data_IF_362703070551
#
_entry.id   IF_362703070551
#
_cell.length_a   1.000
_cell.length_b   1.000
_cell.length_c   1.000
_cell.angle_alpha   90.00
_cell.angle_beta   90.00
_cell.angle_gamma   90.00
#
_symmetry.space_group_name_H-M   'P 1'
#
loop_
_entity.id
_entity.type
_entity.pdbx_description
1 polymer ?
#
# COMPACT_ATOMS: atom_id res chain seq x y z
N UNK A 1 -20.35 -3.55 -6.47
CA UNK A 1 -19.22 -3.34 -5.28
C UNK A 1 -18.14 -1.76 -5.02
N UNK A 2 -18.87 -1.28 -4.22
CA UNK A 2 -17.81 0.53 -4.60
C UNK A 2 -16.29 0.03 -4.06
N UNK A 3 -15.67 1.05 -4.27
CA UNK A 3 -14.43 1.15 -3.92
C UNK A 3 -13.97 2.92 -3.10
N UNK A 4 -12.56 2.86 -2.60
CA UNK A 4 -12.21 3.70 -2.10
C UNK A 4 -10.58 3.99 -3.16
N UNK A 5 -9.93 4.94 -4.14
CA UNK A 5 -8.96 5.06 -4.07
C UNK A 5 -8.13 5.94 -3.58
N UNK A 6 -6.61 5.53 -3.25
CA UNK A 6 -6.24 6.25 -2.05
C UNK A 6 -4.60 5.89 -3.17
N UNK A 7 -4.41 6.98 -4.04
CA UNK A 7 -3.08 7.20 -5.02
C UNK A 7 -1.80 8.19 -4.53
N UNK A 8 -0.70 7.67 -4.41
CA UNK A 8 -0.05 8.19 -4.27
C UNK A 8 0.89 8.33 -3.12
N UNK A 9 0.74 7.33 -2.34
CA UNK A 9 0.84 7.43 -0.76
C UNK A 9 2.92 6.77 -1.22
N UNK A 10 3.12 8.21 -0.69
CA UNK A 10 4.56 8.15 -1.09
C UNK A 10 5.42 8.18 0.65
N UNK A 11 6.57 7.30 0.71
CA UNK A 11 6.81 7.36 1.86
C UNK A 11 8.99 6.57 1.15
N UNK A 12 10.07 7.32 1.64
CA UNK A 12 11.51 6.66 2.05
C UNK A 12 11.15 5.59 2.67
N UNK A 13 11.76 4.49 2.30
CA UNK A 13 12.06 3.57 3.17
C UNK A 13 13.16 2.56 2.69
N UNK A 14 13.82 1.05 3.51
CA UNK A 14 15.03 0.80 2.75
C UNK A 14 14.78 -0.54 2.34
N UNK A 15 13.49 -0.81 1.89
CA UNK A 15 13.22 -2.42 1.40
C UNK A 15 14.33 -2.85 0.29
N UNK A 16 14.82 -3.39 0.27
CA UNK A 16 15.68 -3.76 -0.97
C UNK A 16 16.44 -5.18 -1.26
N UNK A 17 17.03 -5.71 -2.11
CA UNK A 17 17.64 -7.28 -2.27
C UNK A 17 19.39 -6.50 -2.01
N UNK A 18 19.60 -5.60 -2.18
CA UNK A 18 21.04 -5.22 -2.25
C UNK A 18 21.23 -4.25 -1.40
N UNK A 19 22.43 -4.79 -0.20
CA UNK A 19 23.00 -3.94 1.05
C UNK A 19 22.86 -2.43 0.89
N UNK A 20 22.92 -2.54 -0.50
CA UNK A 20 22.65 -0.39 -0.66
C UNK A 20 21.64 -0.56 -0.13
N UNK A 21 20.85 -1.00 -0.63
CA UNK A 21 18.96 -0.47 -0.84
C UNK A 21 18.56 -0.44 0.66
N UNK A 22 19.19 -1.48 1.68
CA UNK A 22 18.92 -1.44 3.15
C UNK A 22 19.79 0.01 3.78
N UNK A 23 20.71 0.16 3.12
CA UNK A 23 21.41 1.30 3.72
C UNK A 23 21.19 2.96 3.44
N UNK A 24 21.01 2.81 2.22
CA UNK A 24 20.81 4.47 1.70
C UNK A 24 19.44 4.14 2.10
N UNK A 25 18.63 3.64 1.71
CA UNK A 25 17.37 3.72 1.00
C UNK A 25 16.62 4.20 -0.36
N UNK A 26 15.04 4.03 -0.63
CA UNK A 26 14.93 4.82 -1.69
C UNK A 26 13.64 5.42 -1.26
N UNK A 27 12.63 6.04 -2.63
CA UNK A 27 11.37 6.48 -2.19
C UNK A 27 10.52 5.03 -3.02
N UNK A 28 9.72 4.96 -2.35
CA UNK A 28 8.48 4.09 -2.46
C UNK A 28 7.38 4.83 -2.83
N UNK A 29 6.36 4.56 -3.78
CA UNK A 29 5.15 5.12 -3.98
C UNK A 29 4.04 3.56 -3.97
N UNK A 30 3.09 3.95 -3.53
CA UNK A 30 2.43 2.87 -3.22
C UNK A 30 0.29 3.54 -3.60
N UNK A 31 0.07 2.87 -4.46
CA UNK A 31 -1.99 2.93 -4.69
C UNK A 31 -2.31 1.54 -4.35
N UNK A 32 -3.13 2.03 -3.61
CA UNK A 32 -4.21 1.23 -2.73
C UNK A 32 -5.79 1.44 -3.26
N UNK A 33 -5.99 0.29 -3.87
CA UNK A 33 -7.76 -0.05 -3.64
C UNK A 33 -8.41 -0.65 -2.77
N UNK A 34 -9.11 -0.78 -2.32
CA UNK A 34 -10.15 -0.87 -0.86
C UNK A 34 -11.68 -0.86 -1.72
N UNK A 35 -12.24 -1.87 -1.63
CA UNK A 35 -13.71 -2.64 -1.99
C UNK A 35 -14.32 -2.64 -0.55
N UNK A 36 -15.37 -2.05 -0.72
CA UNK A 36 -16.33 -1.88 0.78
C UNK A 36 -17.76 -1.71 -0.21
N UNK A 37 -18.86 -1.77 0.77
CA UNK A 37 -19.90 -1.01 0.77
C UNK A 37 -19.90 0.25 1.29
N UNK A 38 -19.90 1.73 -0.12
CA UNK A 38 -20.13 2.52 0.65
C UNK A 38 -21.97 3.25 0.97
N UNK A 39 -23.05 2.47 0.43
CA UNK A 39 -24.02 2.89 0.47
C UNK A 39 -24.50 3.31 1.73
N UNK A 40 -24.36 2.99 3.05
CA UNK A 40 -24.54 3.73 4.21
C UNK A 40 -24.34 5.03 4.52
N UNK A 41 -22.93 5.44 4.62
CA UNK A 41 -22.39 6.08 4.26
C UNK A 41 -22.80 7.55 3.59
N UNK A 42 -23.49 6.96 2.20
CA UNK A 42 -23.70 7.79 1.18
C UNK A 42 -25.12 8.38 1.52
N UNK A 43 -25.70 7.55 2.41
CA UNK A 43 -27.29 7.77 2.95
C UNK A 43 -27.02 9.06 4.15
N UNK A 44 -26.09 8.71 5.30
CA UNK A 44 -26.18 9.10 6.43
C UNK A 44 -25.17 9.68 6.92
N UNK A 45 -23.70 10.07 5.79
CA UNK A 45 -23.08 11.16 5.82
C UNK A 45 -22.01 11.00 7.20
N UNK A 46 -21.45 9.64 7.64
CA UNK A 46 -21.37 9.78 8.91
C UNK A 46 -19.89 8.61 9.09
N UNK A 47 -18.88 9.21 9.54
CA UNK A 47 -17.95 8.62 9.64
C UNK A 47 -17.49 7.14 9.55
N UNK A 48 -18.61 6.92 11.26
CA UNK A 48 -18.74 5.18 11.72
C UNK A 48 -19.10 4.65 10.61
N UNK A 49 -20.13 4.96 9.62
CA UNK A 49 -20.60 4.27 8.55
C UNK A 49 -19.74 3.80 7.29
N UNK A 50 -18.19 4.12 6.81
CA UNK A 50 -17.33 4.36 6.34
C UNK A 50 -15.65 3.40 6.91
N UNK A 51 -15.05 3.52 5.94
CA UNK A 51 -13.64 3.48 6.83
C UNK A 51 -12.82 4.72 6.56
N UNK A 52 -12.30 5.34 7.61
CA UNK A 52 -11.11 6.60 7.43
C UNK A 52 -10.01 6.01 7.28
N UNK A 53 -10.07 6.32 6.09
CA UNK A 53 -8.65 5.81 4.82
C UNK A 53 -7.38 6.71 5.47
N UNK A 54 -7.20 7.37 6.21
CA UNK A 54 -6.24 7.97 6.78
C UNK A 54 -5.54 7.20 7.69
N UNK A 55 -5.96 6.65 8.18
CA UNK A 55 -5.29 5.11 8.97
C UNK A 55 -5.04 4.06 8.27
N UNK A 56 -5.57 4.23 6.47
CA UNK A 56 -4.94 2.75 6.16
C UNK A 56 -3.64 4.08 5.44
N UNK A 57 -3.59 4.70 4.85
CA UNK A 57 -2.30 6.01 4.71
C UNK A 57 -1.10 5.96 5.48
N UNK A 58 -1.38 6.23 7.06
CA UNK A 58 -0.66 6.28 8.07
C UNK A 58 0.25 4.83 8.52
N UNK A 59 -0.58 3.67 7.96
CA UNK A 59 -0.18 2.06 8.02
C UNK A 59 0.78 1.89 6.87
N UNK A 60 0.23 2.24 6.05
CA UNK A 60 1.27 1.83 4.47
C UNK A 60 2.98 2.95 4.58
N UNK A 61 2.35 4.32 5.12
CA UNK A 61 3.67 5.24 4.99
C UNK A 61 4.41 4.24 6.36
N UNK A 62 4.16 4.04 7.57
CA UNK A 62 5.20 3.60 8.72
C UNK A 62 5.23 2.13 8.37
N UNK A 63 4.30 1.55 7.66
CA UNK A 63 4.95 -0.48 7.15
C UNK A 63 6.33 0.29 5.97
N UNK A 64 6.53 0.98 4.91
CA UNK A 64 7.15 1.47 4.21
C UNK A 64 8.48 1.78 4.75
N UNK A 65 8.48 2.73 5.62
CA UNK A 65 9.66 3.50 6.32
C UNK A 65 10.35 2.73 7.24
N UNK A 66 9.48 1.19 8.21
CA UNK A 66 10.18 0.30 9.09
C UNK A 66 10.61 -1.27 8.71
N UNK A 67 9.99 -1.21 7.50
CA UNK A 67 10.62 -2.69 7.34
C UNK A 67 11.59 -2.41 6.71
N UNK A 68 12.30 -4.30 6.86
CA UNK A 68 13.97 -4.92 6.23
C UNK A 68 13.56 -5.79 5.31
N UNK A 69 12.48 -5.60 4.78
CA UNK A 69 12.38 -6.93 3.60
C UNK A 69 13.25 -6.77 2.77
N UNK A 70 13.58 -7.85 2.09
CA UNK A 70 14.56 -7.96 0.79
C UNK A 70 13.74 -7.86 0.01
N UNK A 71 12.50 -7.83 -0.25
CA UNK A 71 11.60 -8.16 -1.72
C UNK A 71 10.75 -6.79 -1.49
N UNK A 72 10.30 -6.26 -2.99
CA UNK A 72 9.03 -5.92 -2.36
C UNK A 72 7.48 -6.27 -2.65
N UNK A 73 7.86 -7.70 -3.08
CA UNK A 73 6.39 -8.40 -3.12
C UNK A 73 5.99 -8.91 -1.84
N UNK A 74 7.27 -8.86 -0.97
CA UNK A 74 6.61 -9.10 0.73
C UNK A 74 6.46 -8.21 1.10
N UNK A 75 6.78 -7.01 0.70
CA UNK A 75 6.74 -5.82 1.36
C UNK A 75 5.10 -5.42 1.03
N UNK A 76 4.76 -5.35 -0.39
CA UNK A 76 3.55 -5.33 -0.74
C UNK A 76 2.49 -6.25 -0.18
N UNK A 77 2.56 -7.12 0.05
CA UNK A 77 2.27 -8.36 0.65
C UNK A 77 1.72 -8.44 2.07
N UNK A 78 2.54 -7.54 2.91
CA UNK A 78 2.27 -7.51 4.20
C UNK A 78 1.53 -6.07 4.28
N UNK A 79 1.87 -5.07 3.45
CA UNK A 79 0.57 -4.08 3.42
C UNK A 79 -0.62 -4.92 3.03
N UNK A 80 -0.82 -5.69 2.12
CA UNK A 80 -2.29 -6.00 1.81
C UNK A 80 -3.13 -7.01 3.47
N UNK A 81 -1.99 -7.77 3.63
CA UNK A 81 -2.42 -8.38 4.79
C UNK A 81 -2.98 -7.07 6.18
N UNK A 82 -1.94 -6.68 6.27
CA UNK A 82 -2.21 -5.38 7.42
C UNK A 82 -3.90 -4.41 7.16
N UNK A 83 -3.47 -4.23 5.86
CA UNK A 83 -5.00 -3.46 5.22
C UNK A 83 -6.34 -4.31 5.92
N UNK A 84 -6.16 -5.64 5.32
CA UNK A 84 -7.68 -6.17 5.68
C UNK A 84 -7.62 -6.87 7.14
N UNK A 85 -6.06 -6.95 7.68
CA UNK A 85 -6.59 -7.34 9.51
C UNK A 85 -6.85 -5.62 10.07
N UNK A 86 -6.77 -4.58 9.66
CA UNK A 86 -7.10 -3.39 10.19
C UNK A 86 -8.93 -3.00 10.12
N UNK A 87 -9.36 -3.57 9.24
CA UNK A 87 -10.57 -3.39 9.07
C UNK A 87 -11.55 -4.34 8.51
N UNK A 88 -12.57 -5.23 8.85
CA UNK A 88 -13.76 -5.93 8.30
C UNK A 88 -14.53 -5.28 7.07
N UNK A 89 -14.62 -4.15 7.45
CA UNK A 89 -15.19 -3.48 6.23
C UNK A 89 -14.56 -3.63 4.89
N UNK A 90 -13.35 -3.69 4.65
CA UNK A 90 -12.74 -4.23 3.37
C UNK A 90 -12.50 -5.61 3.02
N UNK A 91 -13.47 -6.00 1.94
CA UNK A 91 -14.09 -7.26 1.72
C UNK A 91 -12.36 -7.85 0.42
N UNK A 92 -11.89 -6.88 -0.45
CA UNK A 92 -10.71 -6.65 -1.32
C UNK A 92 -9.72 -5.87 -1.44
N UNK A 93 -8.50 -6.04 -1.79
CA UNK A 93 -7.75 -4.98 -1.35
C UNK A 93 -6.64 -5.47 -2.83
N UNK A 94 -6.45 -4.22 -2.98
CA UNK A 94 -5.20 -4.03 -4.34
C UNK A 94 -4.32 -3.30 -3.83
N UNK A 95 -2.91 -3.80 -4.12
CA UNK A 95 -1.77 -2.93 -3.47
C UNK A 95 -1.01 -2.91 -4.90
N UNK A 96 -0.63 -1.53 -5.27
CA UNK A 96 0.25 -1.30 -6.10
C UNK A 96 1.53 -0.91 -5.72
N UNK A 97 2.52 -1.45 -5.64
CA UNK A 97 3.83 -0.56 -4.90
C UNK A 97 4.88 -0.15 -5.88
N UNK A 98 5.33 1.01 -5.96
CA UNK A 98 6.46 1.12 -6.59
C UNK A 98 7.99 1.67 -6.73
N UNK A 99 8.84 1.42 -7.41
CA UNK A 99 9.98 1.99 -7.05
C UNK A 99 9.90 2.96 -8.30
N UNK A 100 10.01 4.60 -8.32
CA UNK A 100 9.90 5.14 -9.15
C UNK A 100 11.72 5.62 -9.77
N UNK A 101 12.40 5.09 -9.20
CA UNK A 101 13.98 5.16 -9.47
C UNK A 101 14.34 3.97 -8.87
N UNK A 102 14.29 2.81 -9.68
CA UNK A 102 14.98 1.63 -8.91
C UNK A 102 15.98 1.58 -9.46
N UNK A 103 17.54 1.39 -8.51
CA UNK A 103 18.90 1.39 -8.31
C UNK A 103 19.58 0.48 -10.05
N UNK A 104 18.98 0.58 -10.99
CA UNK A 104 19.49 -0.46 -12.22
C UNK A 104 19.71 0.35 -13.05
N UNK A 105 20.99 0.65 -13.20
CA UNK A 105 22.13 1.32 -14.94
C UNK A 105 21.34 0.87 -15.98
N UNK A 106 21.60 2.37 -16.57
CA UNK A 106 20.74 2.49 -17.96
C UNK A 106 18.96 1.96 -18.09
N UNK A 107 18.57 2.24 -16.59
CA UNK A 107 17.03 2.14 -16.87
C UNK A 107 16.35 3.13 -16.06
N UNK A 108 15.80 4.11 -16.94
CA UNK A 108 15.21 5.37 -16.53
C UNK A 108 13.19 5.17 -16.22
N UNK A 109 13.02 3.77 -16.20
CA UNK A 109 11.45 3.35 -16.54
C UNK A 109 11.20 3.65 -14.65
N UNK A 110 10.12 3.06 -14.26
CA UNK A 110 9.65 2.52 -12.70
C UNK A 110 9.62 0.61 -13.00
N UNK A 111 9.72 0.22 -11.94
CA UNK A 111 9.29 -1.22 -11.72
C UNK A 111 7.91 -0.81 -10.94
N UNK A 112 7.02 -1.84 -10.44
CA UNK A 112 5.72 -1.85 -9.85
C UNK A 112 5.10 -3.37 -9.89
N UNK A 113 4.51 -3.69 -8.36
CA UNK A 113 4.26 -4.97 -7.82
C UNK A 113 2.66 -4.83 -7.94
N UNK A 114 1.72 -5.32 -8.56
CA UNK A 114 0.13 -5.26 -8.41
C UNK A 114 -0.22 -6.68 -8.02
N UNK A 115 -0.59 -6.18 -6.56
CA UNK A 115 -0.66 -7.85 -6.49
C UNK A 115 -2.34 -7.25 -5.30
N UNK A 116 -3.31 -8.35 -5.91
CA UNK A 116 -5.11 -7.97 -5.08
C UNK A 116 -5.21 -9.48 -3.72
N UNK A 117 -5.69 -8.83 -2.67
CA UNK A 117 -6.28 -10.15 -1.94
C UNK A 117 -7.42 -9.92 -1.45
N UNK A 118 -8.30 -10.63 -1.34
CA UNK A 118 -9.67 -10.94 -0.79
C UNK A 118 -9.38 -11.59 0.94
N UNK A 119 -10.17 -11.03 1.42
CA UNK A 119 -10.81 -11.44 2.64
C UNK A 119 -11.24 -13.00 2.64
N UNK A 120 -10.41 -13.73 3.46
CA UNK A 120 -10.68 -15.45 3.15
C UNK A 120 -11.59 -15.35 4.38
#
# INVERSE_FOLDING_TARGET
MDCIHLTGIRSYGYTGYLPEEQVLGQWFEVDVKLWLDLSKAGETDAIEDTLDYRSIISLVQNTVKTSKFALVERLTAFIADSILALSDRVTQVQVILSKPAAPIPDFNGKISIDLTKKRS
#
